data_IF_386469097902
#
_entry.id   IF_386469097902
#
_cell.length_a   1.000
_cell.length_b   1.000
_cell.length_c   1.000
_cell.angle_alpha   90.00
_cell.angle_beta   90.00
_cell.angle_gamma   90.00
#
_symmetry.space_group_name_H-M   'P 1'
#
loop_
_entity.id
_entity.type
_entity.pdbx_description
1 polymer ?
#
# COMPACT_ATOMS: atom_id res chain seq x y z
N UNK A 1 13.29 31.16 81.06
CA UNK A 1 13.40 30.11 80.51
C UNK A 1 12.82 29.78 79.37
N UNK A 2 13.24 29.76 78.05
CA UNK A 2 12.45 30.05 76.88
C UNK A 2 13.50 28.68 75.90
N UNK A 3 12.74 27.64 75.82
CA UNK A 3 13.12 26.25 75.08
C UNK A 3 12.87 26.97 73.57
N UNK A 4 13.93 26.84 72.66
CA UNK A 4 14.09 27.32 71.32
C UNK A 4 13.91 25.49 70.78
N UNK A 5 12.88 25.33 69.94
CA UNK A 5 12.57 23.61 69.19
C UNK A 5 13.30 24.18 67.34
N UNK A 6 13.91 24.00 66.90
CA UNK A 6 14.43 23.56 66.00
C UNK A 6 13.99 22.64 64.64
N UNK A 7 12.83 23.23 63.93
CA UNK A 7 12.41 22.50 62.99
C UNK A 7 13.37 22.44 61.47
N UNK A 8 13.69 21.33 61.45
CA UNK A 8 14.75 20.88 60.18
C UNK A 8 13.45 20.38 59.40
N UNK A 9 13.11 21.51 58.09
CA UNK A 9 12.28 21.06 56.88
C UNK A 9 13.10 19.98 55.78
N UNK A 10 12.96 18.87 55.72
CA UNK A 10 13.25 17.77 54.87
C UNK A 10 12.19 18.34 52.89
N UNK A 11 13.60 19.02 52.45
CA UNK A 11 12.72 19.03 51.33
C UNK A 11 13.25 17.60 50.39
N UNK A 12 11.90 17.02 49.53
CA UNK A 12 11.59 15.99 49.21
C UNK A 12 11.97 16.57 47.81
N UNK A 13 13.44 16.52 46.80
CA UNK A 13 13.31 16.77 45.50
C UNK A 13 12.62 15.74 45.12
N UNK A 14 11.45 15.65 44.10
CA UNK A 14 10.39 15.20 43.63
C UNK A 14 11.47 14.82 42.16
N UNK A 15 12.02 14.18 41.53
CA UNK A 15 13.10 13.80 40.48
C UNK A 15 11.65 13.20 39.72
N UNK A 16 10.91 13.90 38.98
CA UNK A 16 10.01 13.70 37.65
C UNK A 16 10.94 13.09 36.51
N UNK A 17 10.72 11.74 36.22
CA UNK A 17 11.19 11.23 35.40
C UNK A 17 10.62 10.87 34.52
N UNK A 18 10.74 11.36 33.49
CA UNK A 18 10.14 12.04 31.95
C UNK A 18 10.08 10.70 31.38
N UNK A 19 9.06 9.65 31.63
CA UNK A 19 9.23 8.83 30.78
C UNK A 19 8.94 8.91 28.87
N UNK A 20 9.51 9.12 28.60
CA UNK A 20 9.52 9.62 26.88
C UNK A 20 8.80 8.32 26.59
N UNK A 21 7.65 8.96 26.41
CA UNK A 21 6.64 8.15 25.15
C UNK A 21 7.08 7.36 24.07
N UNK A 22 7.61 6.14 24.13
CA UNK A 22 8.36 5.65 23.16
C UNK A 22 7.03 5.59 21.74
N UNK A 23 7.48 6.38 21.44
CA UNK A 23 6.72 6.68 19.84
C UNK A 23 6.91 5.32 19.11
N UNK A 24 5.30 4.71 18.60
CA UNK A 24 5.17 3.48 18.28
C UNK A 24 5.87 3.83 17.06
N UNK A 25 6.36 2.17 16.61
CA UNK A 25 6.93 2.39 15.50
C UNK A 25 5.97 2.75 14.06
N UNK A 26 6.42 3.49 13.29
CA UNK A 26 5.71 3.68 12.30
C UNK A 26 6.64 3.10 10.82
N UNK A 27 6.43 1.78 10.88
CA UNK A 27 7.47 0.95 10.12
C UNK A 27 6.08 0.98 8.04
N UNK A 28 6.82 1.21 7.08
CA UNK A 28 6.14 0.98 6.11
C UNK A 28 6.93 0.41 5.40
N UNK A 29 6.67 -0.67 4.25
CA UNK A 29 7.64 -1.33 3.29
C UNK A 29 7.34 -1.16 2.24
N UNK A 30 8.51 -1.04 1.06
CA UNK A 30 8.99 -1.02 -0.38
C UNK A 30 9.02 -1.83 -0.62
N UNK A 31 8.36 -2.57 -1.74
CA UNK A 31 8.89 -3.38 -2.65
C UNK A 31 9.08 -3.06 -4.29
N UNK A 32 10.73 -3.30 -4.41
CA UNK A 32 11.20 -3.08 -5.78
C UNK A 32 11.66 -4.01 -6.54
N UNK A 33 10.89 -3.65 -8.00
CA UNK A 33 11.19 -4.53 -9.38
C UNK A 33 12.67 -4.17 -10.03
N UNK A 34 13.65 -5.16 -9.89
CA UNK A 34 15.15 -5.08 -9.89
C UNK A 34 15.59 -5.20 -11.63
N UNK A 35 14.27 -6.21 -12.23
CA UNK A 35 14.52 -6.66 -13.30
C UNK A 35 13.62 -6.02 -14.49
N UNK A 36 13.28 -5.24 -13.90
CA UNK A 36 11.97 -4.33 -15.12
C UNK A 36 12.74 -2.95 -15.01
N UNK A 37 13.00 -2.14 -16.15
CA UNK A 37 13.15 -1.44 -16.41
C UNK A 37 12.22 0.18 -17.37
N UNK A 38 11.77 1.12 -17.10
CA UNK A 38 11.13 1.70 -18.44
C UNK A 38 11.75 2.57 -18.84
N UNK A 39 12.43 2.75 -20.31
CA UNK A 39 12.88 3.56 -20.85
C UNK A 39 12.05 4.20 -22.32
N UNK A 40 11.76 5.45 -22.20
CA UNK A 40 11.31 6.01 -22.86
C UNK A 40 9.73 5.57 -23.15
N UNK A 41 8.92 4.96 -22.42
CA UNK A 41 7.49 4.54 -21.94
C UNK A 41 7.50 2.96 -22.61
N UNK A 42 8.85 2.57 -22.67
CA UNK A 42 9.18 1.01 -22.78
C UNK A 42 9.45 -0.11 -22.01
N UNK A 43 8.80 -1.05 -22.11
CA UNK A 43 9.25 -2.03 -21.19
C UNK A 43 10.88 -3.05 -20.59
N UNK A 44 11.59 -2.87 -20.00
CA UNK A 44 13.09 -3.20 -20.71
C UNK A 44 12.99 -3.93 -19.39
N UNK A 45 13.54 -5.20 -19.84
CA UNK A 45 14.12 -6.41 -19.14
C UNK A 45 16.11 -6.78 -19.51
N UNK A 46 16.48 -5.59 -18.95
CA UNK A 46 18.40 -5.32 -18.95
C UNK A 46 18.84 -6.66 -18.08
N UNK A 47 19.99 -7.10 -19.31
CA UNK A 47 21.13 -8.44 -18.23
C UNK A 47 21.96 -7.66 -18.58
N UNK A 48 22.70 -7.56 -17.15
CA UNK A 48 22.43 -8.44 -16.29
C UNK A 48 21.22 -7.60 -15.34
N UNK A 49 20.63 -8.51 -14.66
CA UNK A 49 19.19 -7.34 -14.03
C UNK A 49 19.78 -7.09 -12.35
N UNK A 50 19.23 -6.10 -12.27
CA UNK A 50 19.48 -5.39 -10.93
C UNK A 50 18.37 -6.49 -9.82
N UNK A 51 19.00 -6.78 -8.85
CA UNK A 51 18.11 -7.77 -7.76
C UNK A 51 16.74 -6.85 -7.11
N UNK A 52 15.29 -7.74 -7.20
CA UNK A 52 14.52 -7.45 -6.48
C UNK A 52 14.60 -7.30 -4.90
N UNK A 53 13.91 -6.33 -4.24
CA UNK A 53 14.20 -5.85 -3.04
C UNK A 53 13.10 -5.45 -2.20
N UNK A 54 13.18 -5.77 -1.20
CA UNK A 54 12.07 -4.48 -0.46
C UNK A 54 13.14 -3.83 1.17
N UNK A 55 12.36 -2.51 0.86
CA UNK A 55 12.75 -1.38 1.52
C UNK A 55 12.42 -1.39 3.29
N UNK A 56 12.49 -1.31 3.93
CA UNK A 56 12.10 -1.00 5.37
C UNK A 56 12.21 0.41 5.75
N UNK A 57 11.29 0.99 5.95
CA UNK A 57 11.47 2.41 6.29
C UNK A 57 11.13 2.82 7.93
N UNK A 58 11.36 3.56 8.52
CA UNK A 58 10.80 3.81 9.81
C UNK A 58 10.70 5.02 9.65
N UNK A 59 9.17 5.61 9.33
CA UNK A 59 8.62 6.86 9.11
C UNK A 59 7.97 7.64 11.02
N UNK A 60 8.47 7.34 11.92
CA UNK A 60 8.32 7.54 13.24
C UNK A 60 9.14 9.10 13.30
N UNK A 61 9.72 8.74 12.14
CA UNK A 61 10.91 10.66 12.05
C UNK A 61 10.09 11.20 10.30
N UNK A 62 10.63 12.70 10.59
CA UNK A 62 10.50 13.20 9.56
C UNK A 62 12.66 13.92 9.08
N UNK A 63 13.08 13.63 7.48
CA UNK A 63 12.31 12.47 7.05
C UNK A 63 11.94 11.06 7.20
N UNK A 64 11.47 10.69 6.77
CA UNK A 64 11.11 9.10 6.98
C UNK A 64 13.22 8.27 6.64
N UNK A 65 13.26 7.33 7.38
CA UNK A 65 14.53 6.72 7.23
C UNK A 65 14.86 5.32 6.70
N UNK A 66 15.82 4.95 5.67
CA UNK A 66 15.65 3.71 5.61
C UNK A 66 16.17 2.83 6.72
N UNK A 67 15.76 1.91 7.34
CA UNK A 67 16.10 0.77 8.11
C UNK A 67 17.08 -0.41 7.64
N UNK A 68 16.58 -1.07 6.90
CA UNK A 68 16.78 -2.10 6.39
C UNK A 68 16.65 -2.28 4.79
N UNK A 69 17.25 -2.77 3.80
CA UNK A 69 16.74 -3.19 2.44
C UNK A 69 17.46 -4.88 2.58
N UNK A 70 16.51 -5.63 2.21
CA UNK A 70 16.43 -7.14 1.97
C UNK A 70 16.47 -7.31 0.37
N UNK A 71 17.35 -7.71 -0.25
CA UNK A 71 17.64 -7.95 -1.63
C UNK A 71 17.95 -9.30 -1.84
N UNK A 72 18.01 -10.45 -1.46
CA UNK A 72 18.34 -11.79 -1.42
C UNK A 72 16.97 -12.57 -1.15
N UNK A 73 16.94 -13.05 -2.26
CA UNK A 73 16.09 -14.48 -2.85
C UNK A 73 14.49 -13.78 -2.64
N UNK A 74 14.40 -12.53 -2.97
CA UNK A 74 13.06 -12.18 -3.27
C UNK A 74 12.78 -11.89 -4.54
N UNK A 75 11.42 -12.33 -5.03
CA UNK A 75 11.03 -12.00 -6.62
C UNK A 75 10.12 -11.02 -6.09
N UNK A 76 10.03 -9.83 -7.16
CA UNK A 76 8.41 -8.85 -6.82
C UNK A 76 8.25 -8.54 -8.84
N UNK A 77 7.19 -7.71 -8.83
CA UNK A 77 7.12 -7.45 -10.41
C UNK A 77 6.48 -5.91 -9.94
N UNK A 78 6.52 -5.01 -11.59
CA UNK A 78 5.50 -4.13 -11.99
C UNK A 78 4.39 -4.32 -12.17
N UNK A 79 4.16 -5.74 -12.28
CA UNK A 79 2.92 -5.87 -13.01
C UNK A 79 1.36 -6.62 -12.04
N UNK A 80 2.20 -6.14 -10.43
CA UNK A 80 0.49 -6.28 -9.06
C UNK A 80 0.24 -5.05 -9.07
N UNK A 81 -0.70 -4.94 -8.28
CA UNK A 81 -1.40 -3.49 -7.88
C UNK A 81 -0.22 -3.17 -6.46
N UNK A 82 -0.61 -1.58 -6.50
CA UNK A 82 1.07 -1.46 -4.83
C UNK A 82 0.58 -1.80 -4.11
N UNK A 83 -0.38 -2.99 -3.72
CA UNK A 83 -0.42 -3.33 -2.31
C UNK A 83 0.04 -4.75 -2.41
N UNK A 84 0.96 -5.35 -3.33
CA UNK A 84 1.75 -6.85 -3.50
C UNK A 84 2.38 -7.20 -2.10
N UNK A 85 2.66 -6.28 -1.25
CA UNK A 85 3.35 -6.22 0.29
C UNK A 85 2.18 -5.95 1.24
N UNK A 86 2.23 -6.69 2.20
CA UNK A 86 1.92 -5.72 3.71
C UNK A 86 3.03 -6.60 4.50
N UNK A 87 2.90 -5.62 5.72
CA UNK A 87 3.26 -5.73 7.17
C UNK A 87 2.34 -5.99 8.49
N UNK A 88 2.81 -6.91 9.14
CA UNK A 88 1.80 -6.83 10.46
C UNK A 88 1.68 -5.71 11.39
N UNK A 89 0.68 -5.59 12.09
CA UNK A 89 0.31 -4.61 12.80
C UNK A 89 1.67 -4.28 13.86
N UNK A 90 2.37 -5.24 13.99
CA UNK A 90 3.62 -5.45 15.10
C UNK A 90 4.67 -4.79 14.76
N UNK A 91 4.44 -4.71 13.22
CA UNK A 91 6.03 -4.49 12.68
C UNK A 91 7.02 -5.60 12.35
N UNK A 92 6.91 -7.17 12.67
CA UNK A 92 7.71 -7.90 13.00
C UNK A 92 7.79 -8.83 11.59
N UNK A 93 6.87 -8.73 10.69
CA UNK A 93 7.26 -9.43 9.98
C UNK A 93 6.30 -8.82 8.30
N UNK A 94 6.80 -8.86 7.46
CA UNK A 94 6.45 -8.57 6.04
C UNK A 94 6.07 -9.35 5.15
N UNK A 95 4.60 -9.35 4.32
CA UNK A 95 5.04 -10.70 3.38
C UNK A 95 4.95 -10.20 2.01
N UNK A 96 5.32 -10.47 1.32
CA UNK A 96 5.89 -10.26 -0.61
C UNK A 96 5.07 -11.01 -1.12
N UNK A 97 3.83 -10.28 -2.00
CA UNK A 97 3.24 -11.28 -3.34
C UNK A 97 4.06 -11.01 -4.48
N UNK A 98 3.27 -11.55 -5.41
CA UNK A 98 3.58 -10.74 -6.92
C UNK A 98 5.37 -11.45 -7.31
N UNK A 99 5.48 -12.87 -6.72
CA UNK A 99 6.84 -12.94 -6.92
C UNK A 99 6.72 -13.42 -8.88
N UNK A 100 8.14 -13.03 -9.17
CA UNK A 100 7.69 -12.57 -11.12
C UNK A 100 9.15 -13.00 -11.19
N UNK A 101 9.51 -14.24 -11.99
CA UNK A 101 11.04 -14.12 -12.63
C UNK A 101 10.87 -13.85 -14.53
N UNK A 102 11.81 -13.34 -15.06
CA UNK A 102 12.26 -13.13 -16.18
C UNK A 102 13.17 -13.94 -16.82
N UNK A 103 12.41 -14.96 -17.89
CA UNK A 103 13.32 -15.79 -18.78
C UNK A 103 13.96 -14.75 -20.17
N UNK A 104 15.22 -15.01 -19.87
CA UNK A 104 15.67 -13.98 -20.98
C UNK A 104 16.05 -14.81 -22.05
N UNK A 105 16.27 -16.08 -22.14
CA UNK A 105 15.86 -17.11 -23.31
C UNK A 105 14.90 -16.94 -24.00
N UNK A 106 13.77 -17.15 -23.51
CA UNK A 106 12.23 -17.40 -23.94
C UNK A 106 11.76 -15.60 -23.84
N UNK A 107 12.46 -14.57 -23.62
CA UNK A 107 12.14 -13.06 -23.53
C UNK A 107 10.87 -12.97 -23.12
N UNK A 108 10.07 -13.37 -21.69
CA UNK A 108 9.19 -13.76 -21.04
C UNK A 108 9.09 -13.76 -19.80
N UNK A 109 7.80 -13.13 -19.10
CA UNK A 109 7.86 -12.95 -17.45
C UNK A 109 7.47 -14.40 -17.08
N UNK A 110 7.76 -14.99 -15.87
CA UNK A 110 7.51 -16.54 -15.40
C UNK A 110 6.69 -15.71 -14.11
N UNK A 111 5.31 -16.20 -13.97
CA UNK A 111 4.41 -15.79 -12.59
C UNK A 111 4.31 -17.29 -11.72
N UNK A 112 5.27 -16.61 -10.98
CA UNK A 112 5.23 -17.82 -9.32
C UNK A 112 3.88 -17.54 -8.77
N UNK A 113 3.87 -19.11 -7.69
CA UNK A 113 2.55 -18.89 -6.81
C UNK A 113 2.55 -19.21 -5.35
N UNK A 114 3.79 -18.27 -4.92
CA UNK A 114 4.11 -18.45 -3.69
C UNK A 114 4.03 -17.15 -3.23
N UNK A 115 3.79 -16.87 -1.87
CA UNK A 115 4.39 -15.73 -0.72
C UNK A 115 5.45 -15.77 -0.34
N UNK A 116 6.18 -14.79 -0.15
CA UNK A 116 7.51 -14.36 0.71
C UNK A 116 7.13 -13.96 2.10
N UNK A 117 7.79 -14.65 2.82
CA UNK A 117 7.95 -14.40 4.51
C UNK A 117 9.52 -13.46 4.75
N UNK A 118 9.49 -12.35 5.12
CA UNK A 118 10.15 -11.80 5.65
C UNK A 118 10.50 -11.46 7.26
N UNK A 119 11.11 -11.61 7.66
CA UNK A 119 11.20 -11.48 9.59
C UNK A 119 11.92 -10.03 9.16
N UNK A 120 11.27 -9.29 10.21
CA UNK A 120 12.06 -7.38 10.26
C UNK A 120 12.53 -7.72 11.74
N UNK A 121 12.48 -8.63 12.58
CA UNK A 121 13.47 -8.53 13.49
C UNK A 121 14.48 -9.38 13.81
N UNK A 122 14.72 -9.62 12.58
CA UNK A 122 16.37 -10.57 12.26
C UNK A 122 17.00 -9.41 12.13
N UNK A 123 18.65 -9.46 12.57
CA UNK A 123 19.62 -9.05 12.29
C UNK A 123 20.69 -9.08 11.83
N UNK A 124 20.87 -9.08 10.45
CA UNK A 124 19.57 -8.34 9.58
C UNK A 124 18.94 -8.34 9.44
N UNK A 125 17.30 -7.82 8.86
CA UNK A 125 16.04 -8.65 8.36
C UNK A 125 16.54 -9.33 7.22
N UNK A 126 15.73 -9.98 7.27
CA UNK A 126 15.82 -11.69 6.29
C UNK A 126 14.23 -12.19 5.69
N UNK A 127 14.41 -13.27 4.52
CA UNK A 127 13.43 -13.19 4.07
C UNK A 127 13.99 -14.82 4.36
N UNK A 128 12.55 -15.38 5.28
CA UNK A 128 13.23 -16.77 6.35
C UNK A 128 12.03 -17.99 5.58
N UNK A 129 11.21 -17.25 4.71
CA UNK A 129 10.11 -18.63 4.04
C UNK A 129 9.52 -17.99 2.91
N UNK A 130 8.97 -19.26 2.00
CA UNK A 130 8.03 -19.44 0.98
C UNK A 130 6.98 -20.00 1.79
N UNK A 131 5.44 -19.12 1.21
CA UNK A 131 4.05 -19.93 1.28
C UNK A 131 3.43 -20.53 0.02
N UNK A 132 3.64 -21.96 -0.57
CA UNK A 132 2.86 -22.14 -1.83
C UNK A 132 1.17 -21.74 -1.51
N UNK A 133 0.87 -20.83 -2.11
CA UNK A 133 -0.70 -20.88 -2.38
C UNK A 133 -1.90 -20.80 -3.49
N UNK A 134 -1.40 -21.09 -4.80
CA UNK A 134 -1.72 -21.63 -6.51
C UNK A 134 -2.16 -20.24 -6.55
N UNK A 135 -2.68 -20.29 -8.06
CA UNK A 135 -2.42 -19.08 -8.66
C UNK A 135 -1.59 -17.78 -8.14
N UNK A 136 -1.14 -16.64 -9.21
CA UNK A 136 -0.15 -15.68 -8.82
C UNK A 136 -0.86 -14.95 -8.09
N UNK A 137 -0.31 -14.75 -6.36
CA UNK A 137 -1.26 -13.72 -5.46
C UNK A 137 -0.31 -12.63 -6.38
N UNK A 138 -1.41 -11.30 -6.13
CA UNK A 138 -1.59 -9.94 -6.08
C UNK A 138 -1.41 -9.10 -4.81
N UNK A 139 -2.79 -8.73 -4.75
CA UNK A 139 -3.02 -7.89 -3.72
C UNK A 139 -3.22 -8.91 -2.37
N UNK A 140 -2.68 -7.67 -1.12
CA UNK A 140 -2.66 -8.34 0.28
C UNK A 140 -3.01 -7.28 1.10
N UNK A 141 -3.79 -8.00 2.20
CA UNK A 141 -4.14 -7.58 3.40
C UNK A 141 -4.07 -8.27 4.58
N UNK A 142 -3.33 -7.66 5.39
CA UNK A 142 -3.32 -8.28 6.78
C UNK A 142 -4.69 -7.73 8.06
N UNK A 143 -5.55 -8.62 8.40
CA UNK A 143 -6.30 -8.23 9.45
C UNK A 143 -5.46 -7.18 10.81
N UNK A 144 -6.72 -6.38 11.28
CA UNK A 144 -6.10 -5.26 12.60
C UNK A 144 -5.08 -6.34 13.47
N UNK A 145 -5.92 -7.61 14.05
CA UNK A 145 -5.32 -8.52 14.89
C UNK A 145 -3.73 -9.03 14.40
N UNK A 146 -3.80 -8.96 13.34
CA UNK A 146 -2.14 -9.68 12.30
C UNK A 146 -2.12 -11.10 12.61
N UNK A 147 -3.70 -11.80 12.56
CA UNK A 147 -3.48 -12.98 12.45
C UNK A 147 -4.41 -13.80 11.20
N UNK A 148 -5.11 -13.00 10.05
CA UNK A 148 -5.23 -13.57 9.11
C UNK A 148 -4.99 -12.41 7.85
N UNK A 149 -4.20 -12.94 6.94
CA UNK A 149 -4.10 -12.35 5.49
C UNK A 149 -4.89 -12.77 4.57
N UNK A 150 -5.41 -12.09 3.66
CA UNK A 150 -5.66 -12.46 2.58
C UNK A 150 -4.70 -11.89 1.16
N UNK A 151 -5.12 -12.70 0.44
CA UNK A 151 -4.37 -12.62 -0.99
C UNK A 151 -5.40 -12.84 -2.23
N UNK A 152 -5.67 -11.34 -3.10
CA UNK A 152 -6.43 -11.31 -3.75
C UNK A 152 -5.56 -12.21 -5.08
N UNK A 153 -5.68 -13.31 -6.17
CA UNK A 153 -4.85 -13.61 -7.16
C UNK A 153 -5.71 -13.85 -8.37
N UNK A 154 -4.50 -13.52 -9.72
CA UNK A 154 -5.17 -14.12 -10.97
C UNK A 154 -6.16 -15.10 -11.49
N UNK A 155 -6.37 -16.02 -10.50
CA UNK A 155 -6.89 -17.06 -10.97
C UNK A 155 -8.32 -16.87 -10.29
N UNK A 156 -9.04 -15.55 -9.77
CA UNK A 156 -10.17 -15.10 -9.60
C UNK A 156 -10.52 -16.15 -8.47
N UNK A 157 -9.51 -16.00 -7.03
CA UNK A 157 -9.43 -16.88 -5.87
C UNK A 157 -9.18 -16.34 -4.92
N UNK A 158 -9.34 -15.88 -3.28
CA UNK A 158 -9.07 -14.99 -2.51
C UNK A 158 -8.33 -16.07 -1.80
N UNK A 159 -7.17 -16.27 -1.52
CA UNK A 159 -6.45 -16.75 -0.70
C UNK A 159 -6.36 -16.22 1.12
N UNK A 160 -6.52 -17.64 1.79
CA UNK A 160 -6.96 -17.58 2.97
C UNK A 160 -5.92 -17.60 4.03
N UNK A 161 -4.67 -16.86 4.63
CA UNK A 161 -3.82 -17.70 5.23
C UNK A 161 -3.97 -17.41 7.18
N UNK A 162 -3.43 -17.78 7.79
CA UNK A 162 -3.39 -17.11 9.17
C UNK A 162 -1.67 -17.28 9.67
N UNK A 163 -1.72 -16.18 10.15
CA UNK A 163 -0.05 -15.86 10.72
C UNK A 163 -0.27 -15.76 12.59
N UNK A 164 0.24 -16.70 12.84
CA UNK A 164 0.97 -17.24 14.17
C UNK A 164 2.27 -16.72 14.60
N UNK A 165 2.88 -15.95 15.25
CA UNK A 165 4.10 -15.48 15.49
C UNK A 165 4.93 -15.32 13.65
N UNK A 166 6.01 -16.39 13.32
CA UNK A 166 6.70 -15.85 12.52
C UNK A 166 6.10 -17.25 11.25
N UNK A 167 5.24 -18.01 11.89
CA UNK A 167 4.58 -19.07 10.73
C UNK A 167 3.16 -18.39 9.93
N UNK A 168 3.05 -18.34 8.82
CA UNK A 168 2.04 -17.96 7.87
C UNK A 168 1.82 -19.93 7.45
N UNK A 169 0.71 -19.77 7.13
CA UNK A 169 -0.02 -20.94 6.56
C UNK A 169 -1.36 -20.94 5.86
N UNK A 170 -1.23 -21.26 4.59
CA UNK A 170 -2.52 -21.49 3.95
C UNK A 170 -3.67 -22.33 4.62
N UNK A 171 -4.80 -21.72 4.84
CA UNK A 171 -6.10 -22.51 5.32
C UNK A 171 -6.57 -22.83 4.32
N UNK A 172 -7.27 -21.68 3.47
CA UNK A 172 -8.56 -22.07 2.65
C UNK A 172 -8.43 -21.08 1.45
N UNK A 173 -8.89 -20.78 0.58
CA UNK A 173 -9.66 -20.49 -0.86
C UNK A 173 -10.91 -19.90 -0.96
N UNK A 174 -11.31 -18.73 -1.34
CA UNK A 174 -12.57 -18.36 -2.03
C UNK A 174 -12.99 -18.19 -3.17
N UNK A 175 -13.82 -18.82 -3.70
CA UNK A 175 -13.97 -18.31 -5.50
C UNK A 175 -14.72 -17.24 -5.43
N UNK A 176 -14.05 -15.98 -6.03
CA UNK A 176 -14.81 -14.46 -5.80
C UNK A 176 -15.09 -14.16 -7.34
N UNK A 177 -14.49 -14.36 -8.63
CA UNK A 177 -14.66 -14.05 -9.80
C UNK A 177 -14.25 -15.01 -10.83
N UNK A 178 -14.22 -14.90 -12.22
CA UNK A 178 -13.39 -15.78 -13.20
C UNK A 178 -12.49 -15.42 -13.33
N UNK A 179 -11.94 -14.04 -13.40
CA UNK A 179 -11.07 -13.58 -14.01
C UNK A 179 -10.10 -12.54 -12.89
N UNK A 180 -8.80 -12.21 -13.38
CA UNK A 180 -7.66 -11.71 -12.53
C UNK A 180 -8.35 -10.49 -12.00
N UNK A 181 -8.28 -10.67 -10.22
CA UNK A 181 -8.15 -9.70 -9.10
C UNK A 181 -7.12 -8.96 -8.86
N UNK A 182 -7.37 -7.48 -8.56
CA UNK A 182 -6.28 -7.02 -8.18
C UNK A 182 -6.20 -7.01 -6.53
N UNK A 183 -6.44 -5.51 -5.69
CA UNK A 183 -6.79 -5.18 -4.52
C UNK A 183 -7.48 -5.91 -3.84
N UNK A 184 -7.30 -6.06 -2.53
CA UNK A 184 -7.92 -6.57 -1.40
C UNK A 184 -7.85 -5.75 -0.26
N UNK A 185 -8.91 -5.67 0.84
CA UNK A 185 -8.84 -4.54 1.93
C UNK A 185 -9.65 -5.06 2.98
N UNK A 186 -9.75 -5.44 3.99
CA UNK A 186 -10.31 -5.60 5.18
C UNK A 186 -10.93 -3.86 5.53
N UNK A 187 -12.19 -4.29 6.18
CA UNK A 187 -12.36 -3.38 6.82
C UNK A 187 -11.95 -3.29 8.23
N UNK A 188 -11.96 -2.18 8.52
CA UNK A 188 -11.26 -1.91 10.37
C UNK A 188 -11.73 -2.83 11.27
N UNK A 189 -12.69 -3.23 10.98
CA UNK A 189 -13.65 -4.17 11.81
C UNK A 189 -13.65 -5.61 11.80
N UNK A 190 -12.51 -5.93 10.60
CA UNK A 190 -11.96 -7.32 10.15
C UNK A 190 -13.09 -8.06 9.76
N UNK A 191 -14.18 -7.45 10.27
CA UNK A 191 -15.57 -8.90 9.66
C UNK A 191 -15.58 -8.70 7.86
N UNK A 192 -15.25 -7.87 7.15
CA UNK A 192 -15.29 -7.74 6.03
C UNK A 192 -14.11 -7.75 5.11
N UNK A 193 -14.13 -7.67 3.97
CA UNK A 193 -13.45 -7.30 3.41
C UNK A 193 -13.58 -7.28 1.97
N UNK A 194 -13.06 -5.98 1.30
CA UNK A 194 -13.28 -5.82 -0.49
C UNK A 194 -12.06 -6.38 -1.38
N UNK A 195 -12.73 -7.25 -2.31
CA UNK A 195 -11.64 -7.31 -3.18
C UNK A 195 -12.34 -6.73 -5.19
N UNK A 196 -10.95 -5.93 -4.89
CA UNK A 196 -11.09 -5.39 -6.70
C UNK A 196 -11.34 -6.34 -7.58
N UNK A 197 -11.96 -6.65 -8.53
CA UNK A 197 -12.65 -7.36 -9.87
C UNK A 197 -12.09 -6.58 -10.93
N UNK A 198 -10.43 -6.69 -10.99
CA UNK A 198 -10.01 -5.65 -12.08
C UNK A 198 -10.20 -6.13 -13.28
N UNK A 199 -10.88 -7.18 -13.51
CA UNK A 199 -11.23 -7.64 -15.22
C UNK A 199 -12.55 -7.94 -15.46
N UNK A 200 -13.28 -7.50 -14.79
CA UNK A 200 -14.76 -7.95 -14.71
C UNK A 200 -14.84 -6.36 -14.05
N UNK A 201 -14.40 -5.41 -13.55
CA UNK A 201 -15.22 -4.02 -13.62
C UNK A 201 -16.12 -3.97 -12.14
N UNK A 202 -15.58 -4.00 -11.18
CA UNK A 202 -16.73 -3.82 -9.81
C UNK A 202 -15.45 -4.75 -8.80
N UNK A 203 -16.33 -4.80 -7.49
CA UNK A 203 -15.76 -5.09 -6.51
C UNK A 203 -16.71 -6.00 -5.76
N UNK A 204 -16.07 -7.48 -4.97
CA UNK A 204 -16.95 -8.07 -4.15
C UNK A 204 -16.83 -7.79 -3.14
N UNK A 205 -17.60 -7.79 -1.86
CA UNK A 205 -17.88 -8.04 -0.52
C UNK A 205 -17.37 -9.46 0.25
N UNK A 206 -16.20 -10.23 1.12
CA UNK A 206 -16.56 -10.94 1.65
C UNK A 206 -16.79 -10.69 2.99
N UNK A 207 -17.14 -11.50 4.16
CA UNK A 207 -17.50 -11.52 4.96
C UNK A 207 -16.58 -12.97 6.06
N UNK A 208 -15.97 -12.35 6.56
CA UNK A 208 -14.94 -12.73 7.65
C UNK A 208 -15.42 -12.98 8.86
N UNK A 209 -15.55 -14.32 9.45
CA UNK A 209 -15.90 -14.83 10.66
C UNK A 209 -15.01 -15.98 11.44
N UNK A 210 -13.78 -14.91 12.32
CA UNK A 210 -13.06 -15.94 12.45
C UNK A 210 -11.77 -16.23 11.04
N UNK A 211 -11.49 -16.95 11.37
CA UNK A 211 -10.82 -17.92 9.68
C UNK A 211 -11.97 -18.32 8.79
N UNK A 212 -12.74 -18.20 8.86
CA UNK A 212 -13.72 -18.80 7.97
C UNK A 212 -13.84 -17.51 7.10
N UNK A 213 -13.73 -17.25 5.81
CA UNK A 213 -14.38 -16.37 4.45
C UNK A 213 -14.88 -16.58 3.70
N UNK A 214 -15.85 -16.10 3.42
CA UNK A 214 -17.10 -16.46 2.80
C UNK A 214 -17.51 -15.08 1.32
N UNK A 215 -18.06 -15.35 0.04
CA UNK A 215 -18.35 -14.57 -0.80
C UNK A 215 -19.40 -14.18 -0.13
N UNK A 216 -19.92 -12.83 -0.24
CA UNK A 216 -21.54 -12.33 0.10
C UNK A 216 -22.00 -12.20 -1.51
N UNK A 217 -23.69 -11.54 -1.30
CA UNK A 217 -23.91 -11.20 -2.49
C UNK A 217 -23.54 -9.66 -2.73
N UNK A 218 -22.93 -9.03 -2.33
CA UNK A 218 -22.93 -7.39 -2.51
C UNK A 218 -21.95 -7.18 -3.19
N UNK A 219 -21.85 -6.47 -3.99
CA UNK A 219 -21.19 -5.93 -5.25
C UNK A 219 -21.25 -4.54 -5.30
N UNK A 220 -19.80 -4.01 -5.19
CA UNK A 220 -20.04 -1.78 -5.14
C UNK A 220 -19.43 -1.92 -6.69
N UNK A 221 -20.07 -1.18 -6.70
CA UNK A 221 -20.22 -0.41 -8.16
C UNK A 221 -18.95 0.49 -8.55
N UNK A 222 -18.16 -0.07 -9.43
CA UNK A 222 -16.34 0.37 -9.67
C UNK A 222 -16.35 1.58 -11.03
N UNK A 223 -15.57 2.28 -11.71
CA UNK A 223 -14.81 2.72 -12.39
C UNK A 223 -14.47 1.58 -13.07
N UNK A 224 -13.80 1.83 -14.46
CA UNK A 224 -12.79 0.76 -15.19
C UNK A 224 -11.92 0.06 -14.26
N UNK A 225 -11.88 -0.99 -14.80
CA UNK A 225 -10.34 -1.75 -13.87
C UNK A 225 -9.59 -1.62 -12.34
N UNK A 226 -10.45 -1.62 -11.35
CA UNK A 226 -10.30 -1.55 -9.67
C UNK A 226 -9.38 -2.22 -9.78
N UNK A 227 -8.48 -1.30 -8.83
CA UNK A 227 -6.96 -1.97 -9.01
C UNK A 227 -6.76 -1.62 -6.86
N UNK A 228 -6.15 -0.65 -6.52
CA UNK A 228 -5.44 -0.44 -4.94
C UNK A 228 -6.93 -0.17 -4.65
N UNK A 229 -6.90 -0.55 -3.21
CA UNK A 229 -8.41 -0.54 -2.51
C UNK A 229 -7.34 0.01 -1.05
N UNK A 230 -7.70 1.01 -0.28
CA UNK A 230 -7.53 1.45 1.14
C UNK A 230 -9.08 1.68 1.59
N UNK A 231 -8.72 1.53 3.02
CA UNK A 231 -9.95 1.66 3.96
C UNK A 231 -9.16 2.19 5.32
N UNK A 232 -10.15 3.65 5.36
CA UNK A 232 -9.65 4.94 6.43
C UNK A 232 -10.39 3.84 8.24
N UNK A 233 -9.22 4.52 9.12
CA UNK A 233 -8.50 3.90 10.74
C UNK A 233 -10.33 3.86 10.99
N UNK A 234 -10.99 4.71 10.86
CA UNK A 234 -12.06 5.13 11.52
C UNK A 234 -13.47 3.84 10.93
N UNK A 235 -13.11 3.41 9.99
CA UNK A 235 -13.90 2.20 9.57
C UNK A 235 -15.18 2.45 8.60
N UNK A 236 -15.31 3.76 8.08
CA UNK A 236 -16.25 4.86 7.31
C UNK A 236 -16.21 4.62 6.31
N UNK A 237 -14.84 4.16 5.42
CA UNK A 237 -14.82 4.39 3.66
C UNK A 237 -13.59 3.82 3.95
N UNK A 238 -14.19 3.60 2.09
CA UNK A 238 -13.02 2.82 1.45
C UNK A 238 -12.93 3.45 0.07
N UNK A 239 -11.72 3.62 -0.17
CA UNK A 239 -11.33 4.06 -1.73
C UNK A 239 -10.65 2.81 -2.69
N UNK A 240 -11.24 2.45 -3.98
CA UNK A 240 -11.09 2.34 -4.88
C UNK A 240 -10.20 2.86 -5.80
N UNK A 241 -8.89 2.82 -6.34
CA UNK A 241 -8.58 3.14 -7.60
C UNK A 241 -8.93 2.62 -8.72
N UNK A 242 -9.23 3.21 -10.07
CA UNK A 242 -9.47 2.22 -10.99
C UNK A 242 -9.14 2.69 -12.21
N UNK A 243 -7.91 2.19 -12.68
CA UNK A 243 -6.64 2.40 -13.79
C UNK A 243 -7.76 2.89 -15.46
N UNK A 244 -8.71 2.54 -15.04
CA UNK A 244 -9.25 2.93 -16.74
C UNK A 244 -8.79 1.64 -17.61
N UNK A 245 -8.73 2.36 -19.17
CA UNK A 245 -8.35 1.19 -20.07
C UNK A 245 -6.73 1.64 -20.31
N UNK A 246 -5.85 2.60 -19.47
CA UNK A 246 -4.31 2.78 -19.25
C UNK A 246 -3.96 3.36 -21.18
N UNK A 247 -5.03 3.98 -21.36
CA UNK A 247 -4.61 4.82 -22.81
C UNK A 247 -5.30 5.84 -23.06
N UNK A 248 -5.49 6.47 -22.31
CA UNK A 248 -6.11 7.83 -22.33
C UNK A 248 -5.19 8.76 -22.56
N UNK A 249 -5.41 9.43 -23.57
CA UNK A 249 -5.05 10.98 -23.95
C UNK A 249 -5.83 11.91 -23.44
N UNK A 250 -5.35 12.39 -22.17
CA UNK A 250 -5.95 14.00 -21.57
C UNK A 250 -7.50 13.67 -21.13
N UNK A 251 -7.51 12.26 -21.32
CA UNK A 251 -8.75 11.70 -20.54
C UNK A 251 -8.64 11.52 -18.72
N UNK A 252 -9.87 11.50 -18.29
CA UNK A 252 -9.71 11.47 -16.68
C UNK A 252 -10.32 9.92 -16.27
N UNK A 253 -9.81 9.65 -15.40
CA UNK A 253 -9.90 8.21 -14.64
C UNK A 253 -10.84 8.66 -13.57
N UNK A 254 -11.35 7.33 -12.84
CA UNK A 254 -11.99 7.65 -11.35
C UNK A 254 -11.53 7.08 -10.01
N UNK A 255 -11.48 7.41 -9.18
CA UNK A 255 -11.18 6.84 -7.80
C UNK A 255 -12.82 6.65 -6.81
N UNK A 256 -13.40 5.83 -6.80
CA UNK A 256 -14.28 5.47 -6.28
C UNK A 256 -14.64 5.59 -4.52
N UNK A 257 -15.06 6.27 -4.41
CA UNK A 257 -15.65 6.43 -2.36
C UNK A 257 -15.91 5.59 -2.44
N UNK A 258 -16.71 4.98 -1.42
CA UNK A 258 -17.27 3.86 -0.71
C UNK A 258 -17.60 3.96 0.97
N UNK A 259 -18.42 3.95 1.24
CA UNK A 259 -19.38 4.31 2.66
C UNK A 259 -19.59 2.88 2.87
N UNK A 260 -18.62 1.97 3.92
CA UNK A 260 -18.70 1.17 4.58
C UNK A 260 -18.51 1.36 5.77
N UNK A 261 -19.58 1.86 6.55
CA UNK A 261 -20.11 2.43 8.21
C UNK A 261 -21.04 1.38 8.00
N UNK A 262 -21.87 1.14 6.82
CA UNK A 262 -23.16 -0.16 7.12
C UNK A 262 -23.40 -0.71 6.14
N UNK A 263 -23.78 -2.02 6.39
CA UNK A 263 -24.20 -2.83 4.99
C UNK A 263 -25.61 -2.36 4.61
N UNK A 264 -25.85 -2.13 3.37
CA UNK A 264 -24.95 -3.04 1.92
C UNK A 264 -23.60 -1.65 1.82
N UNK A 265 -22.62 -1.80 1.73
CA UNK A 265 -21.85 -1.21 0.99
C UNK A 265 -22.00 -0.32 0.12
N UNK A 266 -21.93 0.84 0.19
CA UNK A 266 -22.39 2.17 -1.12
C UNK A 266 -21.37 3.02 -1.63
N UNK A 267 -20.95 2.53 -3.03
CA UNK A 267 -20.04 3.75 -3.65
C UNK A 267 -21.23 5.05 -3.44
N UNK A 268 -20.28 5.97 -3.36
CA UNK A 268 -21.01 7.15 -2.74
C UNK A 268 -20.56 8.31 -3.64
N UNK A 269 -19.40 8.31 -4.10
CA UNK A 269 -19.19 8.99 -5.23
C UNK A 269 -17.78 8.68 -6.48
N UNK A 270 -17.79 8.82 -7.33
CA UNK A 270 -16.93 9.06 -8.64
C UNK A 270 -16.05 10.08 -8.61
N UNK A 271 -14.23 10.18 -8.02
CA UNK A 271 -14.12 11.11 -8.18
C UNK A 271 -13.15 10.89 -9.32
N UNK A 272 -13.34 12.29 -9.77
CA UNK A 272 -12.29 12.38 -11.44
C UNK A 272 -11.17 12.93 -11.12
N UNK A 273 -9.64 11.89 -11.60
CA UNK A 273 -8.31 11.94 -11.28
C UNK A 273 -8.00 11.72 -12.80
N UNK A 274 -6.38 12.13 -12.68
CA UNK A 274 -6.03 12.07 -13.70
C UNK A 274 -5.97 10.66 -14.54
N UNK A 275 -5.09 10.31 -15.80
CA UNK A 275 -5.39 8.84 -16.07
C UNK A 275 -4.66 8.29 -15.30
N UNK A 276 -4.84 6.87 -15.26
CA UNK A 276 -4.34 5.92 -14.23
C UNK A 276 -3.67 6.12 -12.89
N UNK A 277 -5.11 6.15 -12.43
CA UNK A 277 -4.55 5.97 -11.00
C UNK A 277 -3.91 4.92 -10.73
N UNK A 278 -2.74 4.51 -10.28
CA UNK A 278 -2.07 3.55 -9.66
C UNK A 278 -2.38 3.52 -8.31
N UNK A 279 -1.83 4.19 -7.35
CA UNK A 279 -2.00 4.09 -5.87
C UNK A 279 -3.27 5.07 -5.26
N UNK A 280 -3.41 4.80 -4.59
CA UNK A 280 -4.61 5.54 -3.66
C UNK A 280 -4.46 4.77 -2.26
N UNK A 281 -4.78 5.97 -1.45
CA UNK A 281 -4.58 5.83 0.15
C UNK A 281 -5.65 7.24 1.28
N UNK A 282 -6.07 6.76 1.93
CA UNK A 282 -6.68 7.59 3.18
C UNK A 282 -5.88 7.63 4.23
N UNK A 283 -6.09 8.85 4.57
CA UNK A 283 -5.21 9.10 5.62
C UNK A 283 -5.52 8.51 6.70
N UNK A 284 -4.87 8.15 8.15
CA UNK A 284 -5.49 7.59 9.41
C UNK A 284 -6.58 8.66 9.94
N UNK A 285 -6.40 9.68 10.15
CA UNK A 285 -7.54 10.41 10.66
C UNK A 285 -8.64 11.10 9.55
N UNK A 286 -8.93 10.01 8.13
CA UNK A 286 -10.16 9.86 7.51
C UNK A 286 -10.55 10.87 7.18
N UNK A 287 -9.32 12.05 6.79
CA UNK A 287 -9.72 13.74 6.40
C UNK A 287 -9.68 13.90 4.70
N UNK A 288 -8.23 12.96 4.23
CA UNK A 288 -7.66 12.98 3.41
C UNK A 288 -7.73 12.22 2.35
N UNK A 289 -7.92 12.10 1.09
CA UNK A 289 -7.44 10.68 -0.05
C UNK A 289 -6.21 11.00 -0.85
N UNK A 290 -5.27 10.99 -0.76
CA UNK A 290 -4.21 10.70 -1.52
C UNK A 290 -4.35 9.86 -3.07
N UNK A 291 -3.63 10.03 -4.33
CA UNK A 291 -3.80 9.67 -5.53
C UNK A 291 -2.75 9.89 -5.78
N UNK A 292 -1.83 8.83 -6.96
CA UNK A 292 -1.09 8.96 -7.54
C UNK A 292 -1.58 8.41 -8.90
N UNK A 293 -1.24 9.16 -9.87
CA UNK A 293 -1.35 8.94 -11.33
C UNK A 293 -0.81 9.22 -12.05
N UNK A 294 -0.48 8.21 -13.26
CA UNK A 294 0.43 7.68 -14.31
C UNK A 294 0.24 8.99 -14.92
N UNK A 295 -0.40 9.66 -15.55
CA UNK A 295 -1.18 10.61 -16.33
C UNK A 295 -0.64 10.75 -17.72
N UNK A 296 -0.15 9.33 -18.21
CA UNK A 296 0.29 9.67 -19.49
C UNK A 296 1.69 9.60 -19.68
N UNK A 297 2.46 9.75 -18.11
CA UNK A 297 3.92 9.25 -18.21
C UNK A 297 4.45 7.61 -18.59
N UNK A 298 3.80 6.80 -18.06
CA UNK A 298 3.73 5.57 -18.73
C UNK A 298 4.00 5.02 -20.24
N UNK A 299 3.42 6.13 -20.83
CA UNK A 299 3.48 5.86 -22.70
C UNK A 299 4.78 5.78 -22.78
N UNK A 300 4.69 5.87 -24.53
CA UNK A 300 5.50 5.68 -25.48
C UNK A 300 6.12 7.11 -25.63
N UNK A 301 7.49 7.74 -25.73
CA UNK A 301 7.83 8.80 -26.34
C UNK A 301 6.97 9.50 -27.42
N UNK A 302 6.68 8.58 -28.58
CA UNK A 302 6.00 8.76 -29.84
C UNK A 302 4.59 8.80 -29.88
N UNK A 303 3.94 8.73 -28.68
CA UNK A 303 2.49 9.00 -28.12
C UNK A 303 2.23 10.23 -28.14
N UNK A 304 1.11 10.59 -28.54
CA UNK A 304 0.75 11.81 -28.26
C UNK A 304 0.13 12.11 -27.26
N UNK A 305 -0.33 11.42 -26.27
CA UNK A 305 -0.85 11.68 -25.14
C UNK A 305 0.56 11.36 -24.01
N UNK A 306 1.91 11.20 -24.30
CA UNK A 306 2.93 11.21 -23.24
C UNK A 306 3.12 12.45 -22.41
N UNK A 307 3.34 12.25 -21.55
CA UNK A 307 3.45 13.62 -20.25
C UNK A 307 5.13 13.10 -19.60
N UNK A 308 5.57 13.80 -19.50
CA UNK A 308 6.67 13.52 -18.85
C UNK A 308 6.54 13.11 -17.11
N UNK A 309 5.58 13.34 -16.42
CA UNK A 309 5.03 12.99 -15.22
C UNK A 309 4.08 12.82 -15.20
N UNK A 310 3.77 11.50 -14.03
CA UNK A 310 2.37 11.86 -13.26
C UNK A 310 1.96 12.93 -12.19
N UNK A 311 1.00 12.76 -11.81
CA UNK A 311 0.50 13.44 -10.62
C UNK A 311 0.01 12.56 -9.47
N UNK A 312 -0.33 13.54 -8.37
CA UNK A 312 0.07 13.08 -7.32
C UNK A 312 -1.40 14.37 -6.95
N UNK A 313 -2.10 14.21 -6.13
CA UNK A 313 -3.29 14.56 -6.06
C UNK A 313 -4.02 14.56 -4.48
N UNK A 314 -4.24 15.23 -3.86
CA UNK A 314 -4.77 15.43 -2.69
C UNK A 314 -6.48 16.07 -2.64
N UNK A 315 -7.43 15.22 -2.01
CA UNK A 315 -8.55 15.78 -1.47
C UNK A 315 -9.25 15.51 -0.39
N UNK A 316 -9.75 16.49 -0.26
CA UNK A 316 -10.49 16.47 1.34
C UNK A 316 -12.43 15.88 1.69
N UNK A 317 -11.61 14.87 2.82
CA UNK A 317 -13.61 14.69 2.92
C UNK A 317 -13.85 15.27 3.80
N UNK A 318 -15.10 15.49 3.46
CA UNK A 318 -16.31 16.47 4.06
C UNK A 318 -17.72 16.28 3.84
N UNK A 319 -18.08 16.36 5.27
CA UNK A 319 -19.84 15.55 5.35
C UNK A 319 -20.02 14.46 4.03
N UNK A 320 -19.05 13.10 3.96
CA UNK A 320 -19.33 12.58 3.09
C UNK A 320 -19.02 12.35 1.49
N UNK A 321 -18.27 13.76 0.68
CA UNK A 321 -17.58 13.86 0.08
C UNK A 321 -16.49 14.36 -0.14
N UNK A 322 -15.98 13.97 -1.02
CA UNK A 322 -14.08 13.91 -1.58
C UNK A 322 -14.12 15.49 -2.95
N UNK A 323 -13.33 16.15 -2.35
CA UNK A 323 -13.13 17.38 -3.16
C UNK A 323 -11.85 17.57 -3.71
N UNK A 324 -11.02 17.91 -4.81
CA UNK A 324 -9.91 18.20 -4.50
C UNK A 324 -9.31 19.35 -4.01
N UNK A 325 -8.43 19.58 -3.37
CA UNK A 325 -7.72 20.46 -2.66
C UNK A 325 -6.27 20.78 -3.41
N UNK A 326 -5.63 20.06 -3.70
CA UNK A 326 -4.41 19.95 -4.62
C UNK A 326 -3.83 18.80 -5.34
N UNK A 327 -3.01 19.33 -6.54
CA UNK A 327 -2.55 18.76 -7.26
C UNK A 327 -0.87 18.84 -7.64
N UNK A 328 -0.16 18.35 -7.46
CA UNK A 328 1.71 18.54 -7.74
C UNK A 328 1.78 17.44 -9.07
N UNK A 329 2.87 18.20 -9.61
CA UNK A 329 3.71 16.57 -10.21
C UNK A 329 4.50 15.59 -9.95
N UNK A 330 4.05 14.62 -10.35
CA UNK A 330 4.48 13.36 -9.36
C UNK A 330 5.58 12.99 -10.43
N UNK A 331 5.94 11.62 -10.26
CA UNK A 331 7.15 10.96 -10.96
C UNK A 331 6.48 10.36 -12.56
N UNK A 332 7.99 9.95 -12.97
CA UNK A 332 7.36 9.00 -14.46
C UNK A 332 7.03 7.65 -13.82
N UNK A 333 5.63 7.25 -14.27
CA UNK A 333 5.47 6.03 -14.03
C UNK A 333 4.90 5.83 -12.46
N UNK A 334 5.05 6.72 -11.62
CA UNK A 334 4.22 6.81 -10.52
C UNK A 334 3.41 5.57 -10.04
N UNK A 335 3.96 4.75 -8.99
CA UNK A 335 3.36 3.85 -8.58
C UNK A 335 2.32 4.12 -7.31
N UNK A 336 2.71 2.99 -6.39
CA UNK A 336 1.56 3.21 -4.98
C UNK A 336 1.72 4.36 -3.94
N UNK A 337 1.49 5.02 -3.22
CA UNK A 337 1.47 5.79 -2.28
C UNK A 337 0.96 5.19 -0.58
N UNK A 338 1.19 5.48 0.53
CA UNK A 338 1.24 5.48 1.97
C UNK A 338 1.03 6.94 2.53
N UNK A 339 -0.02 7.16 3.22
CA UNK A 339 0.10 8.08 4.53
C UNK A 339 1.06 7.31 5.39
N UNK A 340 1.44 8.27 6.42
CA UNK A 340 2.21 8.32 7.88
C UNK A 340 1.04 8.00 8.82
N UNK A 341 1.49 7.52 10.14
CA UNK A 341 0.34 7.52 10.97
C UNK A 341 0.19 9.20 11.30
N UNK A 342 0.95 9.74 11.39
CA UNK A 342 0.52 10.88 11.99
C UNK A 342 -0.43 11.76 10.79
N UNK A 343 -1.22 11.46 9.55
CA UNK A 343 -1.52 11.64 8.62
C UNK A 343 -0.71 13.12 7.82
N UNK A 344 0.24 13.35 8.01
CA UNK A 344 1.03 14.47 7.74
C UNK A 344 1.86 14.00 6.60
N UNK A 345 2.30 13.25 6.52
CA UNK A 345 3.39 12.46 5.48
C UNK A 345 2.62 11.97 4.28
N UNK A 346 3.17 11.61 3.03
CA UNK A 346 2.64 10.99 1.87
C UNK A 346 3.82 10.73 1.62
N UNK A 347 4.58 9.17 1.41
CA UNK A 347 5.53 8.48 0.40
C UNK A 347 4.64 8.12 -0.82
N UNK A 348 5.50 8.54 -1.46
CA UNK A 348 5.19 8.15 -2.92
C UNK A 348 6.09 7.80 -3.72
N UNK A 349 6.24 6.26 -4.64
CA UNK A 349 6.84 5.90 -5.37
C UNK A 349 6.99 5.86 -6.67
N UNK A 350 8.44 6.11 -7.21
CA UNK A 350 8.62 7.13 -8.30
C UNK A 350 9.60 5.92 -9.04
N UNK A 351 8.86 5.07 -9.78
CA UNK A 351 9.66 3.90 -10.53
C UNK A 351 10.71 3.96 -11.26
N UNK A 352 10.70 5.23 -12.16
CA UNK A 352 11.79 5.48 -13.69
C UNK A 352 12.58 6.42 -12.31
N UNK A 353 12.45 6.80 -11.42
CA UNK A 353 13.53 8.04 -10.88
C UNK A 353 14.14 7.02 -9.30
N UNK A 354 13.90 5.45 -9.44
CA UNK A 354 13.72 4.83 -8.92
C UNK A 354 13.87 5.74 -7.14
N UNK A 355 12.78 6.19 -7.10
CA UNK A 355 12.48 6.80 -5.91
C UNK A 355 11.76 6.90 -4.70
N UNK A 356 11.53 6.72 -3.60
CA UNK A 356 10.69 7.51 -2.81
C UNK A 356 10.20 8.45 -2.50
N UNK A 357 9.46 9.76 -3.17
CA UNK A 357 9.32 11.14 -2.83
C UNK A 357 8.45 11.46 -1.75
N UNK A 358 8.93 11.93 -0.95
CA UNK A 358 8.13 13.02 0.56
C UNK A 358 7.49 13.98 0.21
N UNK A 359 6.20 13.88 0.25
CA UNK A 359 5.35 14.86 0.55
C UNK A 359 4.43 15.00 1.76
N UNK A 360 3.98 16.40 2.07
CA UNK A 360 3.52 16.83 3.47
C UNK A 360 1.99 17.14 3.12
N UNK A 361 1.14 17.19 4.00
CA UNK A 361 -0.04 17.79 3.89
C UNK A 361 0.44 19.05 5.25
N UNK A 362 -0.07 20.48 4.47
CA UNK A 362 0.08 21.27 5.54
C UNK A 362 -0.55 22.65 5.09
N UNK A 363 -1.38 23.27 6.01
CA UNK A 363 -2.58 23.96 5.93
C UNK A 363 -3.70 23.68 4.85
N UNK A 364 -4.13 22.41 5.06
CA UNK A 364 -4.72 21.63 3.80
C UNK A 364 -4.48 21.50 2.58
N UNK A 365 -3.07 21.43 2.29
CA UNK A 365 -2.58 21.34 0.92
C UNK A 365 -1.57 20.67 1.25
N UNK A 366 -1.01 19.39 -0.44
CA UNK A 366 -0.17 18.89 -0.49
C UNK A 366 1.21 19.68 -0.83
N UNK A 367 1.90 19.59 -0.52
CA UNK A 367 3.12 20.04 -0.58
C UNK A 367 4.59 19.23 -0.92
N UNK A 368 5.42 19.28 -2.17
CA UNK A 368 6.41 18.48 -2.26
C UNK A 368 7.27 19.28 -1.32
N UNK A 369 7.80 18.24 -0.62
CA UNK A 369 8.85 18.23 0.52
C UNK A 369 10.70 18.66 -0.21
N UNK A 370 10.69 17.74 -1.07
CA UNK A 370 11.15 17.70 -2.02
C UNK A 370 12.91 16.67 -1.38
N UNK A 371 12.59 16.14 -0.76
CA UNK A 371 12.82 14.97 0.14
C UNK A 371 13.06 13.71 -1.18
N UNK A 372 14.28 12.87 -0.97
CA UNK A 372 13.93 11.63 -2.44
C UNK A 372 14.73 10.80 -1.27
N UNK A 373 14.22 9.36 -1.37
CA UNK A 373 14.99 8.36 -0.62
C UNK A 373 15.59 7.94 -1.84
N UNK A 374 16.53 7.77 -2.71
CA UNK A 374 17.19 7.29 -3.46
C UNK A 374 16.71 5.75 -3.36
N UNK A 375 16.66 4.67 -4.10
CA UNK A 375 16.42 3.22 -4.24
C UNK A 375 17.80 2.33 -5.15
N UNK A 376 18.07 1.05 -5.73
CA UNK A 376 18.68 0.60 -6.26
C UNK A 376 17.56 0.44 -7.28
N UNK A 377 16.55 -0.28 -7.30
CA UNK A 377 15.39 -0.35 -8.61
C UNK A 377 14.31 0.57 -8.07
N UNK A 378 13.00 -0.01 -9.20
CA UNK A 378 11.68 0.81 -9.26
C UNK A 378 11.11 0.86 -8.09
N UNK A 379 10.54 0.95 -7.43
CA UNK A 379 9.66 0.87 -6.63
C UNK A 379 7.96 0.40 -6.79
N UNK A 380 7.31 -0.33 -6.83
CA UNK A 380 6.21 -1.04 -7.23
C UNK A 380 5.15 -1.04 -6.49
N UNK A 381 5.71 -1.55 -5.18
CA UNK A 381 4.88 -2.04 -4.26
C UNK A 381 4.77 -0.83 -2.37
N UNK A 382 4.00 -0.70 -2.29
CA UNK A 382 4.04 0.19 -0.61
C UNK A 382 3.01 -0.32 0.13
N UNK A 383 3.57 -0.77 1.71
CA UNK A 383 2.70 -0.64 2.49
C UNK A 383 2.62 -0.14 3.83
N UNK A 384 1.83 0.81 4.69
CA UNK A 384 2.55 1.08 6.23
C UNK A 384 1.89 -0.38 6.93
N UNK A 385 1.75 -0.05 8.22
CA UNK A 385 1.08 -1.19 9.12
C UNK A 385 -0.09 -0.58 9.16
N UNK A 386 -0.81 -1.97 9.28
CA UNK A 386 -2.93 -2.03 9.59
C UNK A 386 -2.70 -1.19 10.57
N UNK A 387 -3.66 -0.24 10.83
CA UNK A 387 -4.74 0.90 11.52
C UNK A 387 -5.49 0.45 12.29
#
# INVERSE_FOLDING_TARGET
>A
MKSLASTLGRALCLAALGASAAHAADIIVSAQDGKFVRVDGVATFPEPAQRDSLVVLDASRFPPVVKATIDVGLEHTVQGPPQAVAVTPDGKLAIVAAPTRYDYAAKKELFDTFLQIVDLEASPPALIGKVEVGGHPNGLSINREGTLLLAAAHDGTVKVLTIEGKSVKLVGQVKVGEKRMSGVSFTHDGKSAIVALRDENGAAVLSVEGQTVTLTKERIATGVNPYAIDISSDGRWAVIGNTGVARTVDDADVVTLVDVSKRPFRAVQQISVSATPEGVAISPDGRWIAVSSMAGSNLLVSDPGRHKLGTVSLFAIQDGWATKVSELPGGEAAQGLVFTQDSKTIIVQFDVEKALAVYAVRDGKLVDTGERIRLAAGPVSIRSMPR
#
